data_IF_847825704763
#
_entry.id   IF_847825704763
#
_cell.length_a   1.000
_cell.length_b   1.000
_cell.length_c   1.000
_cell.angle_alpha   90.00
_cell.angle_beta   90.00
_cell.angle_gamma   90.00
#
_symmetry.space_group_name_H-M   'P 1'
#
loop_
_entity.id
_entity.type
_entity.pdbx_description
1 polymer ?
#
# COMPACT_ATOMS: atom_id res chain seq x y z
N UNK A 1 -24.97 44.76 40.64
CA UNK A 1 -25.40 43.90 39.45
C UNK A 1 -25.15 45.01 38.40
N UNK A 2 -23.73 44.49 37.72
CA UNK A 2 -23.91 43.13 36.94
C UNK A 2 -22.29 43.44 36.35
N UNK A 3 -21.95 42.43 36.47
CA UNK A 3 -20.80 41.77 35.88
C UNK A 3 -20.71 41.04 34.52
N UNK A 4 -21.65 41.29 34.20
CA UNK A 4 -22.23 40.37 32.53
C UNK A 4 -21.49 40.58 30.88
N UNK A 5 -20.52 41.52 31.24
CA UNK A 5 -20.48 41.81 29.43
C UNK A 5 -18.90 41.76 29.66
N UNK A 6 -17.61 41.13 30.55
CA UNK A 6 -16.18 41.69 30.37
C UNK A 6 -15.97 39.25 30.07
N UNK A 7 -16.86 38.73 30.33
CA UNK A 7 -17.08 37.22 30.60
C UNK A 7 -17.13 36.05 28.78
N UNK A 8 -17.09 37.51 27.82
CA UNK A 8 -17.48 37.27 26.62
C UNK A 8 -16.47 37.09 25.30
N UNK A 9 -14.80 38.36 25.64
CA UNK A 9 -14.34 38.25 25.16
C UNK A 9 -12.63 37.66 25.16
N UNK A 10 -12.88 36.62 26.61
CA UNK A 10 -11.76 35.91 27.08
C UNK A 10 -11.56 34.40 26.50
N UNK A 11 -12.78 34.23 25.86
CA UNK A 11 -12.80 32.42 25.66
C UNK A 11 -12.20 32.46 24.17
N UNK A 12 -11.91 33.38 23.08
CA UNK A 12 -11.75 33.50 21.78
C UNK A 12 -10.41 33.42 21.35
N UNK A 13 -9.89 34.29 23.12
CA UNK A 13 -7.60 33.90 22.81
C UNK A 13 -7.39 32.66 22.67
N UNK A 14 -7.60 31.80 23.34
CA UNK A 14 -6.95 30.47 23.87
C UNK A 14 -6.40 28.88 22.57
N UNK A 15 -7.48 29.21 21.41
CA UNK A 15 -7.52 28.73 20.03
C UNK A 15 -5.90 28.43 19.32
N UNK A 16 -4.56 29.02 19.61
CA UNK A 16 -3.36 29.58 18.94
C UNK A 16 -2.74 29.26 19.71
N UNK A 17 -2.23 28.26 19.94
CA UNK A 17 -1.02 27.60 20.21
C UNK A 17 -0.77 25.90 20.00
N UNK A 18 0.21 25.91 19.33
CA UNK A 18 0.95 24.67 18.43
C UNK A 18 0.69 23.53 19.29
N UNK A 19 -0.06 22.20 18.54
CA UNK A 19 0.08 20.98 18.91
C UNK A 19 -0.01 20.23 17.48
N UNK A 20 1.47 20.25 16.70
CA UNK A 20 1.67 20.02 15.42
C UNK A 20 2.02 18.12 15.58
N UNK A 21 2.32 17.63 16.92
CA UNK A 21 2.62 16.38 16.84
C UNK A 21 1.69 15.62 17.98
N UNK A 22 0.29 15.07 17.28
CA UNK A 22 0.05 14.20 18.06
C UNK A 22 -0.59 13.18 17.13
N UNK A 23 -0.36 12.28 17.38
CA UNK A 23 -0.79 10.39 16.09
C UNK A 23 -2.49 10.71 16.29
N UNK A 24 -3.12 10.50 15.61
CA UNK A 24 -4.32 10.56 16.20
C UNK A 24 -4.58 8.87 15.79
N UNK A 25 -5.00 8.40 17.01
CA UNK A 25 -5.08 6.92 16.42
C UNK A 25 -6.44 6.85 15.56
N UNK A 26 -5.84 5.66 15.14
CA UNK A 26 -7.02 5.43 14.22
C UNK A 26 -8.33 4.59 14.54
N UNK A 27 -9.12 5.94 14.54
CA UNK A 27 -10.71 5.69 14.96
C UNK A 27 -11.58 5.23 13.58
N UNK A 28 -11.36 4.25 13.15
CA UNK A 28 -12.27 3.27 12.54
C UNK A 28 -13.35 3.47 12.70
N UNK A 29 -13.80 4.95 12.71
CA UNK A 29 -15.44 4.79 13.06
C UNK A 29 -16.20 4.34 11.20
N UNK A 30 -15.99 3.14 10.78
CA UNK A 30 -16.91 3.56 9.74
C UNK A 30 -18.17 3.35 10.05
N UNK A 31 -19.12 4.76 10.23
CA UNK A 31 -20.53 4.65 10.50
C UNK A 31 -21.04 4.31 9.28
N UNK A 32 -20.54 3.21 8.42
CA UNK A 32 -21.85 3.02 7.56
C UNK A 32 -23.01 3.19 7.74
N UNK A 33 -23.95 4.52 6.95
CA UNK A 33 -25.21 5.11 7.01
C UNK A 33 -26.24 4.00 7.01
N UNK A 34 -26.98 3.66 8.10
CA UNK A 34 -28.15 2.74 8.03
C UNK A 34 -28.92 3.57 7.13
N UNK A 35 -29.33 3.29 5.91
CA UNK A 35 -30.17 4.04 5.12
C UNK A 35 -31.39 3.48 5.77
N UNK A 36 -32.57 4.72 6.18
CA UNK A 36 -33.57 4.23 7.17
C UNK A 36 -34.54 3.52 6.57
N UNK A 37 -35.05 3.04 5.61
CA UNK A 37 -35.66 2.76 4.82
C UNK A 37 -36.10 1.11 4.48
N UNK A 38 -34.85 0.74 5.80
CA UNK A 38 -35.26 -0.95 6.39
C UNK A 38 -35.59 -1.19 7.22
N UNK A 39 -36.66 -0.36 8.10
CA UNK A 39 -37.23 -0.17 8.99
C UNK A 39 -38.77 -1.40 9.32
N UNK A 40 -39.03 -1.41 7.53
CA UNK A 40 -40.02 -1.89 7.45
C UNK A 40 -40.82 -3.68 7.62
N UNK A 41 -39.35 -4.18 7.69
CA UNK A 41 -39.50 -5.90 7.87
C UNK A 41 -38.46 -6.30 8.50
N UNK A 42 -38.62 -7.11 9.64
CA UNK A 42 -37.80 -7.62 11.11
C UNK A 42 -36.66 -8.59 9.76
N UNK A 43 -37.21 -9.02 8.90
CA UNK A 43 -36.61 -10.29 8.51
C UNK A 43 -35.52 -9.51 7.57
N UNK A 44 -35.98 -8.72 6.87
CA UNK A 44 -34.55 -7.89 6.17
C UNK A 44 -33.37 -7.10 7.30
N UNK A 45 -33.92 -7.16 8.32
CA UNK A 45 -32.53 -6.45 9.32
C UNK A 45 -31.91 -7.46 10.05
N UNK A 46 -32.50 -8.66 10.15
CA UNK A 46 -31.79 -9.93 10.74
C UNK A 46 -30.63 -10.69 10.20
N UNK A 47 -31.22 -10.76 8.66
CA UNK A 47 -30.17 -10.40 7.43
C UNK A 47 -29.42 -9.72 6.76
N UNK A 48 -29.43 -8.14 7.41
CA UNK A 48 -28.46 -7.75 6.96
C UNK A 48 -27.35 -7.62 7.99
N UNK A 49 -27.46 -7.73 9.53
CA UNK A 49 -26.75 -8.24 10.61
C UNK A 49 -25.86 -9.30 10.13
N UNK A 50 -26.58 -10.88 9.71
CA UNK A 50 -26.00 -11.60 9.37
C UNK A 50 -24.79 -11.23 8.54
N UNK A 51 -24.85 -10.65 7.32
CA UNK A 51 -24.40 -10.61 6.36
C UNK A 51 -23.01 -9.20 6.60
N UNK A 52 -23.34 -8.64 7.77
CA UNK A 52 -22.42 -7.51 8.86
C UNK A 52 -21.05 -8.78 9.34
N UNK A 53 -22.24 -9.56 10.14
CA UNK A 53 -20.84 -10.54 10.74
C UNK A 53 -20.56 -11.59 10.60
N UNK A 54 -20.90 -11.78 9.32
CA UNK A 54 -20.39 -13.03 8.28
C UNK A 54 -19.07 -12.30 7.31
N UNK A 55 -18.80 -10.79 7.10
CA UNK A 55 -17.79 -10.01 6.29
C UNK A 55 -15.84 -10.90 7.07
N UNK A 56 -16.10 -11.68 6.36
CA UNK A 56 -14.60 -11.66 6.07
C UNK A 56 -13.75 -10.70 5.04
N UNK A 57 -12.54 -10.08 5.81
CA UNK A 57 -12.11 -8.96 5.15
C UNK A 57 -11.04 -9.41 3.94
N UNK A 58 -11.22 -9.60 2.66
CA UNK A 58 -10.40 -9.83 1.35
C UNK A 58 -11.62 -11.03 0.74
N UNK A 59 -12.53 -10.98 1.50
CA UNK A 59 -13.47 -12.48 0.64
C UNK A 59 -14.93 -11.84 0.44
N UNK A 60 -15.04 -11.26 -0.20
CA UNK A 60 -16.22 -10.05 -0.70
C UNK A 60 -16.38 -10.77 -1.87
N UNK A 61 -17.46 -11.58 -1.81
CA UNK A 61 -18.20 -12.28 -3.14
C UNK A 61 -18.47 -11.03 -4.46
N UNK A 62 -17.35 -10.92 -5.46
CA UNK A 62 -17.45 -9.69 -6.12
C UNK A 62 -17.07 -10.83 -7.52
N UNK A 63 -17.51 -10.37 -8.97
CA UNK A 63 -17.47 -11.10 -10.11
C UNK A 63 -15.64 -11.16 -10.02
N UNK A 64 -14.74 -10.33 -9.33
CA UNK A 64 -13.34 -10.47 -9.44
C UNK A 64 -12.75 -11.85 -9.12
N UNK A 65 -13.47 -11.52 -7.54
CA UNK A 65 -13.18 -12.52 -6.64
C UNK A 65 -13.78 -14.04 -7.07
N UNK A 66 -14.77 -14.22 -7.73
CA UNK A 66 -15.05 -15.24 -8.68
C UNK A 66 -14.21 -15.82 -9.96
N UNK A 67 -13.57 -14.95 -10.12
CA UNK A 67 -12.62 -15.20 -11.55
C UNK A 67 -11.03 -15.60 -10.79
N UNK A 68 -10.98 -14.67 -9.32
CA UNK A 68 -9.48 -14.99 -8.96
C UNK A 68 -9.69 -15.86 -7.73
N UNK A 69 -10.87 -16.95 -7.47
CA UNK A 69 -10.96 -17.22 -6.25
C UNK A 69 -9.33 -18.14 -5.41
N UNK A 70 -8.59 -18.64 -5.87
CA UNK A 70 -7.40 -19.05 -5.87
C UNK A 70 -6.37 -18.08 -4.77
N UNK A 71 -6.33 -16.71 -5.34
CA UNK A 71 -6.00 -15.77 -4.39
C UNK A 71 -7.08 -14.83 -3.58
N UNK A 72 -8.33 -15.21 -3.44
CA UNK A 72 -8.75 -14.78 -3.01
C UNK A 72 -8.38 -14.99 -0.68
N UNK A 73 -8.53 -14.01 -0.14
CA UNK A 73 -8.36 -14.23 1.37
C UNK A 73 -6.46 -14.35 1.84
N UNK A 74 -5.94 -14.20 0.40
CA UNK A 74 -4.07 -14.55 0.69
C UNK A 74 -3.42 -13.00 1.74
N UNK A 75 -2.85 -12.71 2.38
CA UNK A 75 -1.76 -11.73 2.91
C UNK A 75 -0.95 -11.65 1.64
N UNK A 76 -1.07 -9.98 1.05
CA UNK A 76 0.17 -9.92 0.66
C UNK A 76 0.57 -9.33 1.31
N UNK A 77 2.03 -9.11 0.80
CA UNK A 77 3.25 -8.61 1.40
C UNK A 77 2.83 -7.47 1.03
N UNK A 78 3.00 -6.47 2.48
CA UNK A 78 2.88 -4.66 2.16
C UNK A 78 4.07 -4.11 1.04
N UNK A 79 4.01 -2.55 0.24
CA UNK A 79 5.18 -2.39 -0.36
C UNK A 79 6.33 -1.96 0.75
N UNK A 80 5.85 -1.77 2.22
CA UNK A 80 7.10 -1.21 2.85
C UNK A 80 7.53 -2.68 3.83
N UNK A 81 6.83 -3.94 3.74
CA UNK A 81 7.69 -5.27 3.93
C UNK A 81 8.49 -5.47 2.45
N UNK A 82 8.11 -5.27 1.43
CA UNK A 82 9.22 -5.52 0.03
C UNK A 82 9.80 -4.73 0.23
N UNK A 83 9.97 -3.18 0.96
CA UNK A 83 11.28 -2.58 0.69
C UNK A 83 12.36 -2.98 1.95
N UNK A 84 11.39 -3.24 3.00
CA UNK A 84 12.53 -3.44 4.39
C UNK A 84 13.43 -4.85 3.91
N UNK A 85 12.99 -5.81 2.78
CA UNK A 85 13.47 -7.14 2.37
C UNK A 85 14.48 -6.55 1.50
N UNK A 86 14.00 -5.68 0.24
CA UNK A 86 14.97 -5.07 -0.66
C UNK A 86 16.35 -4.62 0.09
N UNK A 87 16.22 -3.63 0.95
CA UNK A 87 17.14 -2.72 1.54
C UNK A 87 17.90 -3.66 2.25
N UNK A 88 17.25 -5.17 3.38
CA UNK A 88 17.80 -6.21 3.79
C UNK A 88 19.23 -7.00 2.62
N UNK A 89 18.53 -6.95 1.21
CA UNK A 89 18.89 -7.80 0.79
C UNK A 89 20.58 -7.02 -0.41
N UNK A 90 20.26 -5.68 -0.52
CA UNK A 90 21.13 -4.55 -1.42
C UNK A 90 22.34 -4.49 -0.17
N UNK A 91 22.09 -4.26 1.49
CA UNK A 91 23.02 -4.72 2.48
C UNK A 91 23.85 -3.28 2.39
N UNK A 92 23.51 -2.45 1.76
CA UNK A 92 24.39 -1.14 1.17
C UNK A 92 23.31 0.29 1.12
N UNK A 93 23.09 0.75 1.64
CA UNK A 93 22.41 2.32 1.17
C UNK A 93 22.27 2.91 -0.28
N UNK A 94 21.16 3.01 -0.94
CA UNK A 94 21.57 3.52 -1.72
C UNK A 94 21.44 4.90 -1.56
N UNK A 95 22.35 5.69 -3.30
CA UNK A 95 22.96 7.13 -3.09
C UNK A 95 21.51 7.75 -3.43
N UNK A 96 21.65 8.90 -2.20
CA UNK A 96 20.66 9.72 -2.06
C UNK A 96 20.17 10.37 -3.66
N UNK A 97 20.28 10.14 -4.73
CA UNK A 97 20.01 10.76 -5.93
C UNK A 97 19.31 9.95 -6.49
N UNK A 98 19.45 8.81 -6.05
CA UNK A 98 19.13 7.35 -7.04
C UNK A 98 17.87 7.20 -5.90
N UNK A 99 17.64 7.39 -4.83
CA UNK A 99 16.72 7.04 -3.58
C UNK A 99 15.52 7.03 -3.90
N UNK A 100 15.19 7.81 -4.17
CA UNK A 100 13.66 8.12 -4.27
C UNK A 100 12.97 7.40 -6.02
N UNK A 101 14.16 7.39 -6.93
CA UNK A 101 13.52 6.83 -8.27
C UNK A 101 13.77 4.88 -7.74
N UNK A 102 14.58 4.52 -6.95
CA UNK A 102 14.69 2.65 -6.45
C UNK A 102 13.80 2.94 -6.27
N UNK A 103 13.31 3.44 -5.43
CA UNK A 103 11.67 3.38 -4.37
C UNK A 103 10.76 3.64 -5.09
N UNK A 104 10.86 4.21 -6.28
CA UNK A 104 9.49 3.69 -6.66
C UNK A 104 9.20 2.89 -8.04
N UNK A 105 10.51 2.28 -8.04
CA UNK A 105 10.84 1.29 -8.93
C UNK A 105 10.49 -0.13 -7.99
N UNK A 106 11.13 -0.26 -7.43
CA UNK A 106 10.45 -1.23 -6.30
C UNK A 106 9.27 -1.45 -5.61
N UNK A 107 8.45 -0.35 -5.22
CA UNK A 107 7.34 -0.30 -5.05
C UNK A 107 6.33 -0.39 -6.43
N UNK A 108 6.49 0.13 -7.51
CA UNK A 108 5.46 -0.10 -8.34
C UNK A 108 5.90 -1.51 -8.89
N UNK A 109 6.96 -1.94 -9.41
CA UNK A 109 7.33 -3.43 -9.54
C UNK A 109 6.70 -4.32 -8.37
N UNK A 110 6.51 -4.15 -7.10
CA UNK A 110 5.94 -4.92 -6.26
C UNK A 110 4.77 -4.75 -6.51
N UNK A 111 4.04 -3.66 -6.43
CA UNK A 111 1.91 -3.66 -6.79
C UNK A 111 1.87 -3.98 -8.03
N UNK A 112 2.70 -4.38 -9.44
CA UNK A 112 2.05 -4.84 -10.25
C UNK A 112 2.28 -6.43 -10.13
N UNK A 113 3.30 -7.18 -9.24
CA UNK A 113 3.65 -8.67 -9.37
C UNK A 113 2.37 -9.24 -8.59
N UNK A 114 1.93 -8.02 -7.21
CA UNK A 114 1.28 -8.94 -6.75
C UNK A 114 -0.34 -9.13 -6.76
N UNK A 115 -0.65 -8.24 -7.95
CA UNK A 115 -1.73 -8.13 -8.71
C UNK A 115 -2.16 -9.27 -9.17
N UNK A 116 -3.29 -9.08 -9.24
CA UNK A 116 -3.96 -11.09 -9.18
C UNK A 116 -4.09 -11.14 -10.70
N UNK A 117 -4.16 -10.40 -11.39
CA UNK A 117 -4.07 -9.97 -13.05
C UNK A 117 -2.85 -9.77 -13.70
N UNK A 118 -2.03 -10.45 -12.95
CA UNK A 118 -0.56 -10.00 -13.50
C UNK A 118 -0.22 -11.45 -13.91
N UNK A 119 0.38 -11.83 -15.39
CA UNK A 119 1.09 -13.04 -15.72
C UNK A 119 2.29 -12.32 -16.20
N UNK A 120 4.04 -13.19 -15.77
CA UNK A 120 4.74 -12.85 -16.28
C UNK A 120 5.14 -13.47 -17.65
N UNK A 121 5.47 -12.39 -18.33
CA UNK A 121 5.62 -11.98 -20.12
C UNK A 121 6.72 -11.78 -20.38
N UNK A 122 7.33 -12.42 -21.68
CA UNK A 122 8.92 -12.13 -22.07
C UNK A 122 8.79 -10.25 -22.26
N UNK A 123 7.74 -9.68 -22.76
CA UNK A 123 7.90 -8.41 -22.71
C UNK A 123 7.74 -7.60 -21.35
N UNK A 124 7.59 -7.52 -20.71
CA UNK A 124 7.72 -7.60 -19.25
C UNK A 124 8.78 -7.34 -18.87
N UNK A 125 9.61 -8.81 -19.22
CA UNK A 125 11.10 -9.39 -18.65
C UNK A 125 12.07 -8.51 -18.87
N UNK A 126 12.06 -8.39 -20.19
CA UNK A 126 12.61 -7.65 -21.41
C UNK A 126 12.90 -6.00 -21.51
N UNK A 127 11.25 -5.23 -20.72
CA UNK A 127 10.98 -4.11 -20.44
C UNK A 127 11.48 -3.53 -18.89
N UNK A 128 11.73 -4.30 -17.92
CA UNK A 128 12.38 -4.33 -16.39
C UNK A 128 13.08 -4.37 -16.80
N UNK A 129 14.36 -5.20 -17.37
CA UNK A 129 15.38 -5.59 -17.23
C UNK A 129 16.22 -3.85 -18.14
N UNK A 130 15.85 -3.80 -18.98
CA UNK A 130 15.98 -2.65 -20.56
C UNK A 130 15.90 -1.34 -19.51
N UNK A 131 14.40 -0.86 -19.00
CA UNK A 131 14.60 0.20 -17.83
C UNK A 131 15.95 0.25 -16.74
N UNK A 132 16.08 -0.94 -16.01
CA UNK A 132 16.87 -0.68 -14.49
C UNK A 132 18.38 -0.48 -15.31
N UNK A 133 18.60 -0.98 -16.42
CA UNK A 133 20.26 -1.10 -17.68
C UNK A 133 20.34 0.43 -17.71
N UNK A 134 19.11 1.20 -18.26
CA UNK A 134 18.71 2.59 -18.67
C UNK A 134 19.12 3.75 -17.48
N UNK A 135 18.35 3.14 -16.70
CA UNK A 135 18.25 4.43 -15.42
C UNK A 135 19.59 4.01 -14.95
N UNK A 136 20.06 2.65 -14.28
CA UNK A 136 21.33 2.68 -13.28
C UNK A 136 22.57 3.06 -14.36
N UNK A 137 22.57 3.36 -15.75
CA UNK A 137 23.69 3.13 -16.63
C UNK A 137 24.99 4.50 -16.26
N UNK A 138 24.44 5.23 -15.58
CA UNK A 138 25.18 6.25 -14.94
C UNK A 138 25.65 6.14 -13.10
N UNK A 139 25.31 5.37 -12.58
CA UNK A 139 25.66 5.08 -11.55
C UNK A 139 26.82 5.37 -10.99
N UNK A 140 27.17 6.32 -9.78
CA UNK A 140 28.13 6.42 -9.66
C UNK A 140 29.36 5.19 -9.10
N UNK A 141 29.10 4.41 -8.60
CA UNK A 141 29.23 3.22 -8.01
C UNK A 141 29.51 1.78 -9.03
N UNK A 142 30.74 1.78 -9.26
CA UNK A 142 30.90 0.44 -10.19
C UNK A 142 30.43 -1.28 -9.61
N UNK A 143 29.66 -1.76 -10.45
CA UNK A 143 28.94 -2.93 -10.12
C UNK A 143 27.65 -3.01 -8.93
N UNK A 144 27.56 -1.89 -8.47
CA UNK A 144 26.51 -1.91 -7.81
C UNK A 144 25.21 -1.93 -8.09
N UNK A 145 25.29 -1.23 -10.15
CA UNK A 145 24.01 -1.55 -10.24
C UNK A 145 23.42 -3.03 -10.69
N UNK A 146 24.41 -3.97 -10.74
CA UNK A 146 24.21 -5.10 -11.09
C UNK A 146 23.32 -5.43 -9.77
N UNK A 147 24.04 -5.34 -8.27
CA UNK A 147 23.53 -6.09 -7.25
C UNK A 147 22.46 -4.99 -6.70
N UNK A 148 21.76 -3.66 -6.97
CA UNK A 148 20.64 -3.30 -7.01
C UNK A 148 19.34 -4.24 -7.99
N UNK A 149 19.91 -4.67 -9.12
CA UNK A 149 18.86 -5.20 -10.05
C UNK A 149 18.66 -6.75 -9.82
N UNK A 150 19.86 -7.19 -8.86
CA UNK A 150 19.67 -9.00 -8.46
C UNK A 150 18.83 -8.09 -7.08
N UNK A 151 18.82 -7.92 -6.04
CA UNK A 151 18.68 -7.66 -5.12
C UNK A 151 17.05 -7.11 -5.57
N UNK A 152 16.51 -6.73 -6.60
CA UNK A 152 14.99 -6.15 -6.74
C UNK A 152 14.60 -7.52 -7.19
N UNK A 153 15.19 -8.37 -8.03
CA UNK A 153 14.45 -9.57 -8.70
C UNK A 153 14.45 -10.77 -7.58
N UNK A 154 15.22 -10.63 -6.57
CA UNK A 154 15.14 -12.02 -5.55
C UNK A 154 14.01 -11.43 -4.46
N UNK A 155 13.51 -9.82 -3.78
CA UNK A 155 12.88 -9.52 -3.58
C UNK A 155 11.15 -9.37 -3.73
N UNK A 156 11.17 -9.87 -5.28
CA UNK A 156 10.23 -10.17 -5.89
C UNK A 156 9.81 -11.52 -6.08
N UNK A 157 10.93 -12.60 -5.76
CA UNK A 157 11.08 -13.83 -5.77
C UNK A 157 11.32 -14.58 -6.84
N UNK A 158 11.50 -13.81 -8.17
CA UNK A 158 12.27 -13.87 -9.68
C UNK A 158 13.80 -14.41 -9.76
N UNK A 159 13.79 -15.18 -10.40
CA UNK A 159 15.64 -15.86 -10.75
C UNK A 159 15.40 -14.54 -12.09
N UNK A 160 17.00 -14.13 -11.69
CA UNK A 160 17.56 -13.08 -12.61
C UNK A 160 18.22 -13.45 -13.67
N UNK A 161 18.51 -15.33 -13.58
CA UNK A 161 18.80 -15.88 -15.35
C UNK A 161 17.97 -16.31 -15.74
N UNK A 162 16.13 -16.10 -15.46
CA UNK A 162 15.08 -16.77 -15.86
C UNK A 162 14.67 -15.40 -16.85
N UNK A 163 14.63 -14.19 -16.43
CA UNK A 163 14.41 -13.03 -16.90
C UNK A 163 15.56 -12.31 -17.97
N UNK A 164 17.06 -12.90 -18.06
CA UNK A 164 17.67 -12.71 -19.01
C UNK A 164 17.41 -13.67 -20.20
N UNK A 165 17.06 -14.81 -19.98
CA UNK A 165 16.99 -16.29 -20.65
C UNK A 165 15.88 -15.50 -21.80
N UNK A 166 14.58 -15.41 -21.36
CA UNK A 166 13.21 -14.68 -22.28
C UNK A 166 14.07 -13.48 -23.25
#
# INVERSE_FOLDING_TARGET
MNLSNVAVLAVLAAASTASAFVTPAPQTAFTGGLSLNALGSSESLEAAFDKQLEYKAGAADTEFARRFKDQVGVQLKTVGEAFTEFTEILGQPVNALYKNMVTDIVGSTHLTVVSARFKRDAVWSLGIISALELLLKNYPEKDFQGKIQSALFECIGFDEAEGRAE
#
